data_IF_691610653153
#
_entry.id   IF_691610653153
#
_cell.length_a   1.000
_cell.length_b   1.000
_cell.length_c   1.000
_cell.angle_alpha   90.00
_cell.angle_beta   90.00
_cell.angle_gamma   90.00
#
_symmetry.space_group_name_H-M   'P 1'
#
loop_
_entity.id
_entity.type
_entity.pdbx_description
1 polymer ?
#
# COMPACT_ATOMS: atom_id res chain seq x y z
N UNK A 1 25.55 -17.29 4.82
CA UNK A 1 25.55 -15.82 4.81
C UNK A 1 23.82 -15.30 5.10
N UNK A 2 23.33 -15.52 6.29
CA UNK A 2 21.89 -14.94 6.14
C UNK A 2 21.70 -13.47 6.75
N UNK A 3 21.85 -12.94 5.25
CA UNK A 3 21.26 -11.14 5.28
C UNK A 3 20.16 -11.29 6.16
N UNK A 4 19.57 -10.82 6.95
CA UNK A 4 18.28 -10.07 7.76
C UNK A 4 18.52 -9.06 7.15
N UNK A 5 16.96 -9.43 5.83
CA UNK A 5 17.59 -7.94 5.59
C UNK A 5 16.52 -7.01 6.74
N UNK A 6 17.07 -5.75 6.40
CA UNK A 6 16.56 -4.40 7.80
C UNK A 6 15.70 -4.32 6.98
N UNK A 7 14.02 -4.26 7.85
CA UNK A 7 12.69 -3.85 7.47
C UNK A 7 12.81 -1.82 7.32
N UNK A 8 12.04 -1.60 6.41
CA UNK A 8 11.63 -0.04 6.03
C UNK A 8 11.70 0.62 7.48
N UNK A 9 11.55 1.99 7.46
CA UNK A 9 11.58 2.82 8.34
C UNK A 9 9.92 2.96 8.39
N UNK A 10 9.12 3.10 9.53
CA UNK A 10 7.78 4.38 9.78
C UNK A 10 7.50 5.14 8.79
N UNK A 11 8.61 5.78 8.16
CA UNK A 11 8.43 6.94 7.32
C UNK A 11 8.48 6.44 5.84
N UNK A 12 8.65 5.37 5.50
CA UNK A 12 8.54 4.54 4.46
C UNK A 12 6.63 4.55 4.22
N UNK A 13 6.01 4.12 5.20
CA UNK A 13 4.52 3.51 4.81
C UNK A 13 3.54 4.79 4.00
N UNK A 14 3.73 5.85 4.15
CA UNK A 14 3.16 6.77 2.87
C UNK A 14 3.60 6.48 1.50
N UNK A 15 4.94 6.67 1.22
CA UNK A 15 5.81 6.41 -0.16
C UNK A 15 5.06 5.23 -0.85
N UNK A 16 5.38 4.01 -0.11
CA UNK A 16 4.74 2.63 -0.32
C UNK A 16 3.51 2.63 -0.37
N UNK A 17 2.62 3.08 0.13
CA UNK A 17 1.04 2.62 -0.21
C UNK A 17 0.71 3.69 -1.23
N UNK A 18 1.75 5.07 -1.35
CA UNK A 18 1.39 5.95 -2.02
C UNK A 18 1.75 5.00 -4.17
N UNK A 19 2.62 4.49 -4.04
CA UNK A 19 3.67 4.08 -4.68
C UNK A 19 2.25 2.56 -5.32
N UNK A 20 2.15 1.71 -4.37
CA UNK A 20 1.34 0.91 -4.29
C UNK A 20 -0.59 1.42 -5.09
N UNK A 21 -1.17 2.52 -4.38
CA UNK A 21 -2.43 2.81 -4.98
C UNK A 21 -1.96 3.52 -6.66
N UNK A 22 -0.60 4.02 -6.77
CA UNK A 22 -0.65 4.28 -8.66
C UNK A 22 -0.55 3.04 -9.08
N UNK A 23 0.25 2.07 -8.62
CA UNK A 23 0.21 0.46 -9.86
C UNK A 23 -0.91 -0.21 -9.98
N UNK A 24 -1.48 0.11 -8.82
CA UNK A 24 -3.00 -0.61 -8.75
C UNK A 24 -3.78 0.30 -9.53
N UNK A 25 -4.02 1.48 -9.29
CA UNK A 25 -5.08 2.39 -9.82
C UNK A 25 -5.59 2.38 -11.18
N UNK A 26 -6.61 2.38 -11.73
CA UNK A 26 -7.45 1.95 -12.98
C UNK A 26 -6.74 3.53 -13.94
N UNK A 27 -6.65 4.64 -13.38
CA UNK A 27 -6.19 5.68 -14.08
C UNK A 27 -5.07 6.35 -13.54
N UNK A 28 -3.95 5.71 -14.52
CA UNK A 28 -2.76 6.15 -14.61
C UNK A 28 -2.90 7.75 -14.60
N UNK A 29 -2.23 8.70 -12.86
CA UNK A 29 -1.68 10.13 -13.17
C UNK A 29 -0.07 10.05 -12.62
N UNK A 30 0.46 10.95 -13.16
CA UNK A 30 1.72 11.35 -13.03
C UNK A 30 1.96 11.21 -11.81
N UNK A 31 1.31 11.45 -10.92
CA UNK A 31 1.15 12.29 -8.99
C UNK A 31 0.13 12.11 -8.55
N UNK A 32 0.60 10.95 -7.54
CA UNK A 32 -0.95 10.78 -6.76
C UNK A 32 -1.10 11.89 -5.62
N UNK A 33 -1.79 12.43 -5.14
CA UNK A 33 -1.70 13.19 -4.39
C UNK A 33 -2.97 12.31 -3.17
N UNK A 34 -2.22 12.52 -1.65
CA UNK A 34 -3.40 12.24 -0.60
C UNK A 34 -4.87 12.39 -0.32
N UNK A 35 -5.09 13.72 -1.04
CA UNK A 35 -6.57 14.01 -0.73
C UNK A 35 -7.16 13.27 -2.32
N UNK A 36 -6.93 12.49 -3.55
CA UNK A 36 -7.47 11.87 -3.78
C UNK A 36 -8.42 10.58 -4.15
N UNK A 37 -9.49 10.75 -4.29
CA UNK A 37 -10.84 9.77 -4.01
C UNK A 37 -10.17 8.45 -4.94
N UNK A 38 -9.86 7.17 -4.23
CA UNK A 38 -9.76 5.93 -4.57
C UNK A 38 -10.86 5.57 -5.56
N UNK A 39 -12.55 5.50 -5.47
CA UNK A 39 -13.42 5.63 -6.73
C UNK A 39 -13.38 6.60 -7.43
N UNK A 40 -13.10 8.15 -7.20
CA UNK A 40 -13.39 8.73 -7.81
C UNK A 40 -12.84 9.80 -8.92
N UNK A 41 -11.61 9.86 -8.47
CA UNK A 41 -10.31 10.42 -8.75
C UNK A 41 -9.58 9.12 -9.83
N UNK A 42 -9.15 8.02 -8.79
CA UNK A 42 -8.30 6.89 -9.29
C UNK A 42 -8.74 5.92 -10.21
N UNK A 43 -10.09 5.88 -10.06
CA UNK A 43 -11.35 4.86 -10.73
C UNK A 43 -11.33 3.65 -10.30
N UNK A 44 -11.07 3.36 -8.78
CA UNK A 44 -11.05 2.33 -8.31
C UNK A 44 -12.83 1.55 -8.20
N UNK A 45 -12.76 0.61 -8.47
CA UNK A 45 -14.39 -0.72 -7.79
C UNK A 45 -13.61 -1.47 -7.11
N UNK A 46 -14.88 -2.30 -6.89
CA UNK A 46 -14.67 -3.42 -5.60
C UNK A 46 -13.52 -4.12 -6.24
N UNK A 47 -13.59 -4.62 -7.40
CA UNK A 47 -12.50 -5.76 -7.41
C UNK A 47 -10.75 -5.18 -7.35
N UNK A 48 -10.19 -3.85 -8.00
CA UNK A 48 -9.57 -3.07 -7.85
C UNK A 48 -9.21 -2.85 -6.14
N UNK A 49 -10.05 -2.41 -5.77
CA UNK A 49 -10.13 -2.00 -4.01
C UNK A 49 -9.88 -3.34 -3.10
N UNK A 50 -10.13 -4.37 -3.53
CA UNK A 50 -9.95 -5.81 -3.74
C UNK A 50 -8.31 -6.23 -3.77
N UNK A 51 -7.76 -5.60 -4.37
CA UNK A 51 -6.60 -5.92 -4.98
C UNK A 51 -5.64 -5.12 -4.40
N UNK A 52 -6.03 -4.22 -4.05
CA UNK A 52 -5.01 -2.94 -3.13
C UNK A 52 -4.91 -3.95 -1.98
N UNK A 53 -6.12 -3.91 -1.27
CA UNK A 53 -6.36 -4.61 0.01
C UNK A 53 -4.81 -5.73 0.08
N UNK A 54 -5.56 -7.05 -0.93
CA UNK A 54 -4.31 -8.30 -0.79
C UNK A 54 -3.16 -7.63 -1.14
N UNK A 55 -2.81 -6.58 -1.95
CA UNK A 55 -1.23 -6.63 -1.50
C UNK A 55 -0.63 -5.40 -0.57
N UNK A 56 -1.52 -4.32 0.27
CA UNK A 56 -0.95 -4.31 1.17
C UNK A 56 -1.05 -5.61 2.24
N UNK A 57 -1.78 -6.33 2.18
CA UNK A 57 -1.82 -7.44 3.86
C UNK A 57 -0.89 -8.08 2.85
N UNK A 58 -0.24 -8.53 1.72
CA UNK A 58 0.89 -9.34 1.59
C UNK A 58 2.30 -8.53 1.85
N UNK A 59 2.18 -7.55 1.44
CA UNK A 59 3.38 -6.46 1.90
C UNK A 59 3.56 -5.90 3.31
N UNK A 60 2.71 -5.92 3.90
CA UNK A 60 2.68 -5.14 5.41
C UNK A 60 2.22 -6.44 6.38
N UNK A 61 1.76 -7.29 5.88
CA UNK A 61 1.65 -8.66 6.64
C UNK A 61 0.24 -8.41 7.68
N UNK A 62 -0.53 -7.18 7.13
CA UNK A 62 -1.92 -6.96 7.33
C UNK A 62 -3.13 -8.20 7.99
N UNK A 63 -3.95 -7.74 8.65
CA UNK A 63 -4.86 -8.59 8.75
C UNK A 63 -5.87 -8.76 7.50
N UNK A 64 -7.16 -9.43 7.10
CA UNK A 64 -7.25 -9.43 6.04
C UNK A 64 -8.60 -8.20 6.64
N UNK A 65 -8.59 -7.36 5.81
CA UNK A 65 -9.58 -5.65 5.82
C UNK A 65 -10.95 -6.44 6.18
N UNK A 66 -11.31 -6.67 7.19
CA UNK A 66 -13.37 -6.12 7.53
C UNK A 66 -13.69 -5.32 6.08
N UNK A 67 -15.00 -5.82 6.15
CA UNK A 67 -15.59 -5.16 5.27
C UNK A 67 -15.97 -3.75 5.97
N UNK A 68 -15.99 -3.11 7.17
CA UNK A 68 -16.20 -1.88 7.49
C UNK A 68 -15.14 -0.84 7.40
N UNK A 69 -13.78 -1.57 7.74
CA UNK A 69 -13.02 -0.45 7.57
C UNK A 69 -12.30 0.02 6.02
N UNK A 70 -12.66 -1.48 5.07
CA UNK A 70 -13.04 -1.39 3.77
C UNK A 70 -13.88 -0.10 3.22
N UNK A 71 -14.86 -0.18 4.01
CA UNK A 71 -15.83 1.26 3.49
C UNK A 71 -15.38 2.72 3.73
N UNK A 72 -14.40 2.97 4.74
CA UNK A 72 -14.15 3.92 5.33
C UNK A 72 -13.15 4.76 4.62
N UNK A 73 -12.08 3.50 3.57
CA UNK A 73 -11.47 4.05 2.63
C UNK A 73 -11.59 4.76 1.42
N UNK A 74 -11.68 6.14 1.32
CA UNK A 74 -12.51 6.80 0.55
C UNK A 74 -11.01 7.86 -0.52
N UNK A 75 -10.16 7.84 0.79
CA UNK A 75 -8.63 8.65 -0.16
C UNK A 75 -7.49 7.65 0.40
N UNK A 76 -6.52 8.40 -0.70
CA UNK A 76 -5.25 7.98 -0.33
C UNK A 76 -4.56 7.76 1.08
N UNK A 77 -4.97 9.06 1.53
CA UNK A 77 -4.75 9.46 2.97
C UNK A 77 -5.39 8.23 3.96
N UNK A 78 -6.57 7.57 3.93
CA UNK A 78 -6.73 6.65 4.66
C UNK A 78 -6.73 5.52 4.87
N UNK A 79 -5.94 5.32 3.10
CA UNK A 79 -5.52 4.03 3.13
C UNK A 79 -3.88 4.42 4.40
N UNK A 80 -3.09 5.21 4.11
CA UNK A 80 -2.12 5.22 4.60
C UNK A 80 -2.50 5.81 6.17
N UNK A 81 -3.56 6.32 6.74
CA UNK A 81 -3.87 6.17 8.11
C UNK A 81 -4.05 4.57 8.86
N UNK A 82 -4.97 3.76 7.99
CA UNK A 82 -4.65 2.26 8.21
C UNK A 82 -3.95 1.89 8.42
N UNK A 83 -3.31 1.82 7.42
CA UNK A 83 -2.04 0.89 7.72
C UNK A 83 -0.67 1.41 8.39
N UNK A 84 -1.01 2.30 8.54
CA UNK A 84 0.18 2.63 9.85
C UNK A 84 -0.24 2.75 10.94
N UNK A 85 -1.83 2.95 11.47
CA UNK A 85 -2.27 2.56 12.20
C UNK A 85 -1.98 0.79 13.02
N UNK A 86 -2.59 0.08 11.79
CA UNK A 86 -1.71 -1.49 12.15
C UNK A 86 -0.43 -1.73 12.25
N UNK A 87 0.12 -0.84 11.76
CA UNK A 87 1.94 -1.08 11.90
C UNK A 87 1.94 -0.79 13.67
N UNK A 88 2.09 0.76 13.94
CA UNK A 88 1.76 1.12 15.33
C UNK A 88 1.13 0.18 16.54
N UNK A 89 0.48 -0.23 16.11
CA UNK A 89 -0.55 -1.01 16.77
C UNK A 89 -0.34 -3.03 17.25
N UNK A 90 1.12 -2.72 16.40
CA UNK A 90 1.59 -4.17 16.30
C UNK A 90 1.45 -5.30 15.30
N UNK A 91 -0.21 -5.10 14.64
CA UNK A 91 -0.86 -5.97 14.01
C UNK A 91 -0.31 -5.86 12.36
N UNK A 92 0.67 -5.25 12.05
CA UNK A 92 1.05 -5.14 11.10
C UNK A 92 2.71 -5.19 10.85
N UNK A 93 4.31 -5.04 9.59
CA UNK A 93 4.64 -5.39 10.01
C UNK A 93 5.22 -4.72 8.96
N UNK A 94 6.77 -4.23 8.83
CA UNK A 94 7.26 -3.33 7.65
C UNK A 94 7.66 -4.58 6.97
N UNK A 95 7.61 -3.83 5.65
CA UNK A 95 8.31 -4.88 4.71
C UNK A 95 10.44 -4.82 4.97
N UNK A 96 10.89 -5.58 4.53
CA UNK A 96 11.98 -5.36 4.03
C UNK A 96 12.49 -5.05 2.76
N UNK A 97 13.79 -4.14 2.14
CA UNK A 97 13.50 -3.48 0.65
C UNK A 97 13.48 -4.84 0.04
N UNK A 98 14.07 -5.78 0.40
CA UNK A 98 13.34 -6.97 -1.07
C UNK A 98 12.04 -7.44 -1.08
N UNK A 99 11.30 -7.72 -0.49
CA UNK A 99 9.85 -7.77 -0.48
C UNK A 99 9.63 -7.06 -0.92
N UNK A 100 9.81 -5.38 -0.51
CA UNK A 100 9.04 -4.58 -1.61
C UNK A 100 9.80 -4.16 -2.97
N UNK A 101 11.03 -4.40 -3.02
CA UNK A 101 11.30 -4.44 -4.42
C UNK A 101 10.73 -5.73 -5.65
N UNK A 102 10.64 -6.59 -5.20
CA UNK A 102 9.84 -7.77 -5.48
C UNK A 102 8.27 -7.69 -5.63
N UNK A 103 7.74 -6.94 -5.04
CA UNK A 103 6.45 -6.63 -4.97
C UNK A 103 6.36 -5.75 -6.29
N UNK A 104 6.89 -4.35 -6.47
CA UNK A 104 6.79 -4.02 -7.07
C UNK A 104 7.52 -4.23 -8.51
N UNK A 105 7.96 -5.35 -8.94
CA UNK A 105 8.90 -5.94 -10.19
C UNK A 105 7.77 -6.69 -10.63
N UNK A 106 6.29 -7.16 -9.85
CA UNK A 106 5.43 -7.94 -10.18
C UNK A 106 4.63 -6.85 -11.28
N UNK A 107 4.48 -5.69 -10.98
CA UNK A 107 3.97 -4.78 -11.88
C UNK A 107 4.63 -3.43 -13.21
N UNK A 108 6.41 -4.43 -13.18
CA UNK A 108 7.25 -3.89 -13.96
C UNK A 108 7.57 -2.35 -13.42
N UNK A 109 7.49 -1.96 -12.32
CA UNK A 109 8.21 -0.73 -12.23
C UNK A 109 8.84 -0.89 -10.87
N UNK A 110 10.19 0.19 -10.70
CA UNK A 110 11.21 0.10 -9.64
C UNK A 110 10.44 0.42 -8.46
N UNK A 111 10.52 -0.09 -6.93
CA UNK A 111 10.52 0.39 -5.69
C UNK A 111 10.33 2.39 -5.42
N UNK A 112 9.26 2.15 -4.73
CA UNK A 112 9.47 3.85 -4.91
C UNK A 112 10.13 4.12 -3.60
N UNK A 113 11.08 3.36 -2.99
CA UNK A 113 12.04 4.05 -1.80
C UNK A 113 13.74 4.11 -2.92
N UNK A 114 13.49 3.53 -4.07
CA UNK A 114 15.33 3.98 -4.88
C UNK A 114 15.35 4.84 -5.69
#
# INVERSE_FOLDING_TARGET
MTHTPAAIGTEAIAPVVVGMVQVVAPRKLDRIDLDHRLVGDLGFHSLVLAELGYNLEDLFTLQALNPEAAMKLERVSDVIELVSAEVVAGRAELPDAEALDGMFSRYGVDSPLV
#
